data_IF_830224442689
#
_entry.id   IF_830224442689
#
_cell.length_a   1.000
_cell.length_b   1.000
_cell.length_c   1.000
_cell.angle_alpha   90.00
_cell.angle_beta   90.00
_cell.angle_gamma   90.00
#
_symmetry.space_group_name_H-M   'P 1'
#
loop_
_entity.id
_entity.type
_entity.pdbx_description
1 polymer ?
#
# COMPACT_ATOMS: atom_id res chain seq x y z
N UNK A 1 17.97 -20.32 -38.82
CA UNK A 1 16.96 -21.43 -39.05
C UNK A 1 16.19 -21.59 -37.87
N UNK A 2 14.84 -21.25 -37.77
CA UNK A 2 14.38 -20.88 -39.06
C UNK A 2 13.48 -20.33 -38.16
N UNK A 3 12.25 -19.04 -39.16
CA UNK A 3 11.44 -18.41 -38.88
C UNK A 3 9.91 -19.17 -39.13
N UNK A 4 8.63 -19.18 -38.67
CA UNK A 4 7.67 -19.42 -38.97
C UNK A 4 6.37 -19.26 -38.49
N UNK A 5 5.85 -18.25 -38.99
CA UNK A 5 4.17 -17.51 -39.45
C UNK A 5 3.30 -18.64 -39.23
N UNK A 6 2.50 -18.24 -38.58
CA UNK A 6 0.86 -18.78 -39.21
C UNK A 6 0.26 -17.95 -39.32
N UNK A 7 0.13 -17.55 -40.10
CA UNK A 7 -1.60 -16.84 -40.61
C UNK A 7 -2.48 -18.03 -40.99
N UNK A 8 -3.76 -16.98 -40.71
CA UNK A 8 -5.02 -17.67 -40.86
C UNK A 8 -5.12 -18.39 -42.09
N UNK A 9 -6.36 -19.12 -41.57
CA UNK A 9 -7.40 -19.57 -42.61
C UNK A 9 -8.39 -19.89 -42.00
N UNK A 10 -10.06 -19.35 -42.41
CA UNK A 10 -10.77 -19.46 -42.41
C UNK A 10 -11.60 -19.85 -43.58
N UNK A 11 -12.20 -21.59 -43.45
CA UNK A 11 -13.56 -21.77 -44.24
C UNK A 11 -14.59 -21.92 -43.66
N UNK A 12 -15.68 -21.04 -44.10
CA UNK A 12 -16.69 -20.94 -43.78
C UNK A 12 -17.49 -21.93 -45.51
N UNK A 13 -18.47 -23.20 -44.58
CA UNK A 13 -19.35 -24.00 -45.72
C UNK A 13 -20.55 -24.01 -44.61
N UNK A 14 -21.82 -23.75 -45.39
CA UNK A 14 -22.93 -23.93 -44.47
C UNK A 14 -23.96 -24.83 -45.36
N UNK A 15 -24.79 -25.54 -44.67
CA UNK A 15 -25.81 -26.28 -45.18
C UNK A 15 -26.00 -27.29 -44.62
N UNK A 16 -27.52 -27.61 -43.93
CA UNK A 16 -28.42 -28.53 -42.79
C UNK A 16 -27.69 -30.20 -42.94
N UNK A 17 -27.54 -30.64 -41.87
CA UNK A 17 -27.92 -32.18 -41.06
C UNK A 17 -27.88 -32.22 -39.96
N UNK A 18 -29.02 -32.16 -38.91
CA UNK A 18 -28.71 -32.76 -37.77
C UNK A 18 -28.51 -34.06 -37.83
N UNK A 19 -27.54 -34.11 -37.71
CA UNK A 19 -27.57 -35.73 -36.50
C UNK A 19 -26.64 -35.97 -35.40
N UNK A 20 -27.01 -36.11 -34.49
CA UNK A 20 -26.94 -36.58 -32.79
C UNK A 20 -25.51 -37.47 -33.17
N UNK A 21 -25.08 -37.61 -33.10
CA UNK A 21 -24.02 -38.50 -32.52
C UNK A 21 -23.24 -37.67 -31.15
N UNK A 22 -23.12 -38.27 -30.33
CA UNK A 22 -22.42 -38.35 -29.36
C UNK A 22 -21.34 -38.98 -29.73
N UNK A 23 -20.15 -38.07 -30.05
CA UNK A 23 -18.72 -38.60 -30.20
C UNK A 23 -18.66 -38.68 -28.90
N UNK A 24 -17.95 -39.78 -27.74
CA UNK A 24 -17.96 -40.59 -27.05
C UNK A 24 -16.14 -40.37 -26.66
N UNK A 25 -15.77 -38.94 -26.02
CA UNK A 25 -14.49 -38.27 -26.07
C UNK A 25 -14.12 -39.51 -25.62
N UNK A 26 -12.62 -40.36 -26.31
CA UNK A 26 -11.73 -41.20 -25.11
C UNK A 26 -11.67 -41.31 -24.11
N UNK A 27 -12.46 -41.73 -22.89
CA UNK A 27 -12.04 -41.89 -21.36
C UNK A 27 -10.04 -41.49 -21.32
N UNK A 28 -9.65 -40.66 -21.43
CA UNK A 28 -8.11 -40.10 -20.86
C UNK A 28 -8.04 -41.24 -19.76
N UNK A 29 -7.32 -42.00 -19.41
CA UNK A 29 -7.24 -42.53 -18.92
C UNK A 29 -6.72 -41.56 -17.37
N UNK A 30 -7.24 -41.90 -15.73
CA UNK A 30 -6.53 -40.97 -15.10
C UNK A 30 -4.95 -40.84 -14.50
N UNK A 31 -4.31 -41.37 -14.84
CA UNK A 31 -2.81 -41.67 -15.19
C UNK A 31 -1.75 -40.55 -15.24
N UNK A 32 -2.99 -39.20 -15.90
CA UNK A 32 -1.59 -38.16 -15.91
C UNK A 32 -2.17 -37.06 -15.29
N UNK A 33 -2.27 -37.10 -13.63
CA UNK A 33 -2.65 -35.86 -13.27
C UNK A 33 -1.17 -34.95 -13.19
N UNK A 34 -1.71 -33.86 -13.39
CA UNK A 34 -0.84 -32.96 -13.22
C UNK A 34 0.41 -32.80 -12.02
N UNK A 35 1.25 -32.64 -11.81
CA UNK A 35 1.90 -32.95 -10.11
C UNK A 35 1.10 -31.36 -9.54
N UNK A 36 0.79 -31.75 -8.41
CA UNK A 36 0.16 -30.43 -7.32
C UNK A 36 1.11 -29.60 -7.07
N UNK A 37 0.94 -28.17 -6.62
CA UNK A 37 1.67 -27.57 -6.71
C UNK A 37 2.59 -27.99 -5.53
N UNK A 38 2.16 -28.57 -4.21
CA UNK A 38 2.97 -29.39 -3.56
C UNK A 38 3.53 -30.20 -3.59
N UNK A 39 3.63 -31.01 -5.14
CA UNK A 39 4.95 -31.78 -5.31
C UNK A 39 5.99 -31.05 -6.04
N UNK A 40 5.50 -30.15 -6.63
CA UNK A 40 6.37 -29.13 -7.67
C UNK A 40 7.15 -28.37 -6.63
N UNK A 41 6.27 -27.64 -5.18
CA UNK A 41 7.03 -26.47 -4.72
C UNK A 41 7.12 -26.87 -3.18
N UNK A 42 6.96 -28.26 -3.08
CA UNK A 42 7.10 -28.54 -1.75
C UNK A 42 6.36 -27.76 -0.58
N UNK A 43 6.24 -28.09 0.56
CA UNK A 43 5.12 -27.55 1.88
C UNK A 43 5.75 -26.07 2.02
N UNK A 44 4.86 -25.66 1.56
CA UNK A 44 5.16 -23.96 1.90
C UNK A 44 5.20 -23.92 3.54
N UNK A 45 6.31 -23.78 4.27
CA UNK A 45 6.31 -23.45 5.58
C UNK A 45 6.11 -22.31 6.18
N UNK A 46 4.96 -21.82 5.90
CA UNK A 46 4.37 -20.26 6.42
C UNK A 46 4.95 -20.40 7.96
N UNK A 47 6.31 -20.15 7.84
CA UNK A 47 7.16 -19.48 9.41
C UNK A 47 6.44 -18.10 10.12
N UNK A 48 5.19 -18.07 10.61
CA UNK A 48 4.84 -16.78 11.06
C UNK A 48 5.77 -16.81 12.37
N UNK A 49 6.94 -15.26 12.28
CA UNK A 49 7.65 -15.07 13.03
C UNK A 49 6.12 -14.21 13.71
N UNK A 50 6.21 -14.84 15.16
CA UNK A 50 5.80 -13.94 16.42
C UNK A 50 5.97 -12.33 16.24
N UNK A 51 5.07 -11.56 16.18
CA UNK A 51 5.58 -9.77 16.31
C UNK A 51 5.96 -9.71 17.73
N UNK A 52 6.72 -8.90 18.02
CA UNK A 52 7.30 -9.02 19.80
C UNK A 52 7.77 -7.11 19.64
N UNK A 53 6.51 -6.46 20.02
CA UNK A 53 6.58 -4.78 20.05
C UNK A 53 7.84 -4.62 20.77
N UNK A 54 8.65 -4.89 21.30
CA UNK A 54 9.93 -4.20 21.96
C UNK A 54 10.69 -4.12 20.74
N UNK A 55 11.11 -4.93 20.02
CA UNK A 55 11.84 -4.54 18.38
C UNK A 55 11.46 -3.51 17.91
N UNK A 56 10.07 -2.92 18.03
CA UNK A 56 9.56 -1.70 17.25
C UNK A 56 9.16 -0.55 17.98
N UNK A 57 10.04 -0.36 19.62
CA UNK A 57 9.58 0.79 20.18
C UNK A 57 8.27 0.69 20.89
N UNK A 58 8.07 -0.13 21.33
CA UNK A 58 6.21 -1.24 21.51
C UNK A 58 5.44 -0.95 20.51
N UNK A 59 5.98 -0.46 18.81
CA UNK A 59 4.77 -0.49 18.37
C UNK A 59 4.02 -1.76 18.07
N UNK A 60 2.47 -2.09 17.97
CA UNK A 60 2.01 -3.28 17.80
C UNK A 60 1.73 -3.06 16.16
N UNK A 61 1.63 -4.40 15.57
CA UNK A 61 1.51 -4.03 13.91
C UNK A 61 0.41 -4.31 14.03
N UNK A 62 -0.66 -3.39 12.82
CA UNK A 62 -2.00 -3.48 12.69
C UNK A 62 -2.05 -5.19 11.77
N UNK A 63 -1.43 -5.39 11.18
CA UNK A 63 -1.38 -7.03 10.42
C UNK A 63 0.00 -7.51 9.95
N UNK A 64 -0.52 -9.20 10.49
CA UNK A 64 0.62 -9.91 10.67
C UNK A 64 1.62 -9.74 9.27
N UNK A 65 3.12 -10.07 8.57
CA UNK A 65 4.06 -9.82 7.93
C UNK A 65 3.76 -11.43 6.92
N UNK A 66 3.26 -10.81 5.95
CA UNK A 66 2.93 -12.37 4.89
C UNK A 66 4.14 -12.03 3.60
N UNK A 67 5.01 -13.15 3.93
CA UNK A 67 6.03 -12.70 2.30
C UNK A 67 4.78 -12.32 0.86
N UNK A 68 5.48 -11.51 0.62
CA UNK A 68 5.38 -10.49 -0.89
C UNK A 68 4.12 -9.29 -0.39
N UNK A 69 3.73 -9.49 0.81
CA UNK A 69 2.92 -8.40 1.57
C UNK A 69 3.59 -7.29 2.06
N UNK A 70 3.28 -5.81 1.80
CA UNK A 70 4.10 -4.95 1.86
C UNK A 70 3.50 -3.36 2.24
N UNK A 71 3.82 -3.00 3.70
CA UNK A 71 2.59 -1.92 4.28
C UNK A 71 3.61 -0.69 3.72
N UNK A 72 2.54 0.07 2.63
CA UNK A 72 2.41 1.07 1.78
C UNK A 72 1.61 2.63 2.44
N UNK A 73 1.85 3.75 2.27
CA UNK A 73 1.50 4.89 2.71
C UNK A 73 1.67 5.35 1.68
N UNK A 74 1.58 6.89 1.18
CA UNK A 74 1.93 7.84 0.37
C UNK A 74 1.97 8.76 1.41
N UNK A 75 3.15 9.80 1.39
CA UNK A 75 3.29 11.19 2.15
C UNK A 75 4.28 12.20 1.78
N UNK A 76 4.09 13.52 2.28
CA UNK A 76 4.69 14.45 1.68
C UNK A 76 5.88 14.63 2.89
N UNK A 77 7.15 14.35 2.34
CA UNK A 77 8.08 14.38 3.38
C UNK A 77 8.55 15.96 4.31
N UNK A 78 8.70 16.01 5.42
CA UNK A 78 9.37 17.64 6.08
C UNK A 78 10.21 17.49 6.38
N UNK A 79 11.15 18.42 5.89
CA UNK A 79 13.01 18.38 6.10
C UNK A 79 12.99 18.94 7.71
N UNK A 80 13.49 18.38 8.64
CA UNK A 80 13.73 18.83 10.05
C UNK A 80 14.70 20.24 9.48
N UNK A 81 14.29 21.28 10.61
CA UNK A 81 15.19 22.00 10.30
C UNK A 81 15.08 22.60 12.16
N UNK A 82 15.99 23.71 12.76
CA UNK A 82 16.10 23.99 13.89
C UNK A 82 15.15 24.38 14.68
N UNK A 83 14.15 25.36 13.89
CA UNK A 83 13.08 25.36 14.59
C UNK A 83 11.80 24.59 15.02
N UNK A 84 11.73 23.23 14.15
CA UNK A 84 10.72 22.63 15.19
C UNK A 84 11.69 21.61 15.98
N UNK A 85 12.95 21.62 15.74
CA UNK A 85 13.61 20.40 16.92
C UNK A 85 13.47 21.51 18.45
N UNK A 86 13.53 22.26 18.03
CA UNK A 86 13.13 23.39 19.60
C UNK A 86 11.88 23.29 20.12
N UNK A 87 10.67 23.73 18.93
CA UNK A 87 9.48 23.45 19.47
C UNK A 87 9.36 21.81 20.23
N UNK A 88 9.66 21.17 19.40
CA UNK A 88 9.81 19.81 20.30
C UNK A 88 10.49 20.09 21.10
N UNK A 89 11.42 19.92 21.66
CA UNK A 89 11.89 20.01 22.96
C UNK A 89 11.45 21.13 23.87
N UNK A 90 10.52 22.04 23.79
CA UNK A 90 10.00 22.94 23.99
C UNK A 90 8.37 22.49 24.66
N UNK A 91 7.91 21.74 23.87
CA UNK A 91 6.76 20.81 24.37
C UNK A 91 7.26 19.55 25.22
N UNK A 92 7.99 19.03 24.98
CA UNK A 92 8.47 18.19 26.12
C UNK A 92 8.69 18.61 27.11
N UNK A 93 9.33 19.35 27.62
CA UNK A 93 9.71 19.96 28.46
C UNK A 93 8.49 20.34 29.52
N UNK A 94 7.37 21.32 28.53
CA UNK A 94 6.27 21.75 28.98
C UNK A 94 5.12 20.16 29.63
N UNK A 95 5.02 19.07 28.31
CA UNK A 95 4.23 18.48 29.33
C UNK A 95 4.95 17.96 30.01
N UNK A 96 5.76 17.45 30.38
CA UNK A 96 6.93 16.93 31.15
C UNK A 96 6.52 17.69 32.41
N UNK A 97 6.70 18.93 32.76
CA UNK A 97 6.30 19.60 33.59
C UNK A 97 4.96 19.79 34.64
N UNK A 98 4.11 20.26 33.58
CA UNK A 98 2.90 20.05 33.64
C UNK A 98 1.95 19.07 33.70
N UNK A 99 2.13 17.76 32.97
CA UNK A 99 1.33 16.68 33.19
C UNK A 99 1.91 15.59 33.49
N UNK A 100 3.46 15.54 33.93
CA UNK A 100 4.43 14.64 34.27
C UNK A 100 4.22 13.33 33.51
N UNK A 101 4.20 13.81 32.18
CA UNK A 101 3.90 12.73 31.41
C UNK A 101 5.48 12.91 30.41
N UNK A 102 6.42 11.65 29.72
CA UNK A 102 7.17 11.99 28.92
C UNK A 102 6.75 11.47 27.74
N UNK A 103 7.34 12.16 26.85
CA UNK A 103 6.86 12.28 25.47
C UNK A 103 8.11 11.68 24.50
N UNK A 104 8.17 11.02 23.48
CA UNK A 104 9.48 10.49 22.33
C UNK A 104 9.57 11.40 21.48
N UNK A 105 10.23 11.79 21.08
CA UNK A 105 11.04 12.52 19.91
C UNK A 105 10.73 12.00 18.79
N UNK A 106 9.92 12.91 17.99
CA UNK A 106 9.95 12.44 16.41
C UNK A 106 11.02 13.09 15.83
N UNK A 107 11.64 11.86 14.89
CA UNK A 107 12.77 11.98 14.25
C UNK A 107 12.36 12.04 13.08
N UNK A 108 10.89 11.66 12.54
CA UNK A 108 10.77 11.28 10.83
C UNK A 108 9.02 12.29 10.57
N UNK A 109 9.58 13.77 9.90
CA UNK A 109 8.55 14.60 9.89
C UNK A 109 8.24 14.14 8.49
N UNK A 110 6.34 14.39 8.80
CA UNK A 110 5.92 14.13 6.73
C UNK A 110 4.05 14.23 7.36
N UNK A 111 3.53 14.64 6.48
CA UNK A 111 1.96 14.88 6.11
C UNK A 111 1.84 13.45 5.47
N UNK A 112 0.73 12.65 6.27
CA UNK A 112 0.50 11.40 5.72
C UNK A 112 -1.24 12.49 4.42
N UNK A 113 -1.11 11.34 2.98
CA UNK A 113 -1.63 11.28 2.58
C UNK A 113 -2.68 10.51 2.05
N UNK A 114 -2.12 9.06 2.78
CA UNK A 114 -3.42 7.69 2.47
C UNK A 114 -2.81 7.67 4.03
N UNK A 115 -4.18 6.44 4.19
CA UNK A 115 -3.93 5.50 5.33
C UNK A 115 -2.75 4.37 4.81
N UNK A 116 -2.22 3.48 5.64
CA UNK A 116 -1.27 2.32 5.82
C UNK A 116 -2.18 1.24 5.30
N UNK A 117 -1.60 0.83 3.75
CA UNK A 117 -2.21 -0.08 3.16
C UNK A 117 -1.34 -1.44 2.79
N UNK A 118 -2.47 -2.90 2.04
CA UNK A 118 -1.16 -3.82 2.12
C UNK A 118 -0.80 -4.20 0.38
N UNK A 119 0.17 -3.80 0.28
CA UNK A 119 0.53 -3.75 -2.20
C UNK A 119 1.36 -5.24 -1.44
N UNK A 120 0.63 -5.47 -3.06
CA UNK A 120 1.75 -7.02 -3.38
C UNK A 120 2.55 -6.55 -3.57
N UNK A 121 3.65 -7.60 -3.96
CA UNK A 121 5.25 -6.88 -4.29
C UNK A 121 5.15 -6.48 -5.83
N UNK A 122 4.52 -7.42 -6.74
CA UNK A 122 4.72 -7.60 -8.10
C UNK A 122 3.59 -6.38 -8.66
N UNK A 123 2.80 -5.30 -7.41
CA UNK A 123 2.27 -4.25 -7.89
C UNK A 123 2.80 -2.87 -7.17
N UNK A 124 3.80 -2.95 -6.77
CA UNK A 124 4.78 -2.00 -6.29
C UNK A 124 5.02 -0.98 -7.29
N UNK A 125 5.39 -1.91 -8.15
CA UNK A 125 6.19 -0.62 -9.35
C UNK A 125 5.10 -0.24 -10.69
N UNK A 126 3.99 -1.01 -10.79
CA UNK A 126 2.65 -0.14 -11.50
C UNK A 126 2.10 0.83 -10.93
N UNK A 127 2.06 0.54 -9.10
CA UNK A 127 1.80 1.22 -8.71
C UNK A 127 2.10 2.77 -8.01
N UNK A 128 3.38 3.15 -7.91
CA UNK A 128 4.63 4.08 -8.05
C UNK A 128 3.59 4.75 -9.60
N UNK A 129 4.27 3.84 -10.56
CA UNK A 129 4.01 4.66 -12.32
C UNK A 129 2.95 5.22 -11.93
N UNK A 130 1.64 4.83 -11.46
CA UNK A 130 0.20 5.39 -11.54
C UNK A 130 0.60 6.75 -10.58
N UNK A 131 0.86 6.56 -9.93
CA UNK A 131 1.01 8.16 -8.56
C UNK A 131 1.65 8.97 -9.32
N UNK A 132 2.90 8.53 -9.65
CA UNK A 132 3.82 9.42 -10.90
C UNK A 132 3.15 10.56 -11.43
N UNK A 133 2.19 9.23 -12.77
CA UNK A 133 1.41 10.08 -13.75
C UNK A 133 0.10 11.03 -13.08
N UNK A 134 -0.66 10.56 -11.74
CA UNK A 134 -1.27 11.63 -11.40
C UNK A 134 -0.93 12.60 -10.81
N UNK A 135 0.23 12.35 -10.26
CA UNK A 135 0.72 13.69 -9.38
C UNK A 135 2.04 14.50 -10.52
N UNK A 136 2.03 14.14 -11.80
CA UNK A 136 3.17 14.77 -12.25
C UNK A 136 2.41 16.49 -12.68
N UNK A 137 1.19 16.79 -12.61
CA UNK A 137 1.01 17.62 -13.11
C UNK A 137 0.53 18.91 -12.06
N UNK A 138 1.00 18.18 -10.90
CA UNK A 138 0.98 19.03 -9.77
C UNK A 138 1.90 20.28 -9.39
N UNK A 139 1.31 21.64 -9.56
CA UNK A 139 2.39 22.73 -8.72
C UNK A 139 2.61 22.71 -6.99
N UNK A 140 3.81 23.07 -7.25
CA UNK A 140 4.62 23.38 -5.76
C UNK A 140 3.86 24.36 -5.18
N UNK A 141 3.51 24.28 -4.11
CA UNK A 141 2.37 25.11 -2.97
C UNK A 141 2.73 25.76 -1.68
N UNK A 142 3.00 26.88 -0.95
CA UNK A 142 3.80 26.73 0.24
C UNK A 142 2.32 26.53 1.37
N UNK A 143 3.13 26.32 2.55
CA UNK A 143 2.36 25.12 2.98
C UNK A 143 2.57 25.84 4.99
N UNK A 144 1.59 26.44 5.78
CA UNK A 144 1.89 26.99 6.97
C UNK A 144 1.61 26.22 7.97
N UNK A 145 2.60 25.75 8.96
CA UNK A 145 1.75 24.97 10.11
C UNK A 145 1.50 26.04 11.03
N UNK A 146 0.08 25.69 12.02
CA UNK A 146 -0.43 26.62 12.46
C UNK A 146 -0.75 26.52 14.11
N UNK A 147 -1.26 25.31 14.32
CA UNK A 147 -1.57 24.89 15.86
C UNK A 147 -0.85 23.38 16.03
N UNK A 148 -1.34 23.21 17.44
CA UNK A 148 -0.67 21.90 17.99
C UNK A 148 -2.34 21.16 18.18
N UNK A 149 -1.99 19.72 18.02
CA UNK A 149 -3.17 18.78 17.91
C UNK A 149 -3.18 17.43 18.19
N UNK A 150 -3.66 16.99 19.22
CA UNK A 150 -3.43 15.92 20.05
C UNK A 150 -4.31 14.78 18.58
N UNK A 151 -3.33 13.69 17.95
CA UNK A 151 -4.35 12.56 17.34
C UNK A 151 -4.11 11.39 18.15
N UNK A 152 -4.55 10.40 17.78
CA UNK A 152 -4.38 8.88 18.49
C UNK A 152 -4.63 8.51 17.28
N UNK A 153 -3.92 6.79 17.26
CA UNK A 153 -4.05 6.18 16.01
C UNK A 153 -5.31 5.22 16.25
N UNK A 154 -6.01 4.56 15.17
CA UNK A 154 -7.20 3.77 15.08
C UNK A 154 -7.28 3.10 16.12
N UNK A 155 -6.41 2.52 16.64
CA UNK A 155 -6.55 1.13 17.38
C UNK A 155 -6.05 1.58 19.13
N UNK A 156 -6.61 3.27 19.36
CA UNK A 156 -5.76 3.77 20.42
C UNK A 156 -4.93 3.64 21.36
N UNK A 157 -3.28 2.94 20.43
CA UNK A 157 -2.85 2.38 21.69
C UNK A 157 -1.39 3.58 21.65
N UNK A 158 -1.55 4.53 20.76
CA UNK A 158 -0.37 5.92 20.67
C UNK A 158 -1.28 6.76 20.48
N UNK A 159 -0.30 7.78 21.32
CA UNK A 159 -1.22 9.65 21.07
C UNK A 159 0.07 10.19 20.67
N UNK A 160 -0.16 11.05 19.36
CA UNK A 160 1.08 11.75 18.75
C UNK A 160 0.24 13.58 19.20
N UNK A 161 1.63 14.23 19.10
CA UNK A 161 1.55 15.95 19.59
C UNK A 161 1.70 15.99 17.90
N UNK A 162 0.60 16.46 16.92
CA UNK A 162 0.78 17.33 15.66
C UNK A 162 0.71 18.41 15.60
N UNK A 163 1.19 19.14 14.36
CA UNK A 163 0.86 20.02 13.74
C UNK A 163 -0.20 20.55 12.77
N UNK A 164 -0.97 21.42 12.90
CA UNK A 164 -2.38 21.58 12.06
C UNK A 164 -1.62 22.53 11.12
N UNK A 165 -1.95 22.35 9.34
CA UNK A 165 -1.78 23.59 8.59
C UNK A 165 -2.93 24.79 8.70
N UNK A 166 -2.45 25.17 8.33
CA UNK A 166 -3.69 26.84 7.52
C UNK A 166 -4.71 26.01 6.94
N UNK A 167 -5.89 26.40 7.22
CA UNK A 167 -7.00 25.92 6.31
C UNK A 167 -6.99 26.36 4.59
N UNK A 168 -6.04 27.64 4.56
CA UNK A 168 -6.07 27.98 2.97
C UNK A 168 -5.33 26.88 2.19
N UNK A 169 -4.46 25.99 2.60
CA UNK A 169 -3.71 24.71 1.88
C UNK A 169 -4.89 23.76 1.71
N UNK A 170 -5.64 23.59 2.50
CA UNK A 170 -6.94 22.56 2.26
C UNK A 170 -7.06 21.77 1.15
N UNK A 171 -7.75 22.87 0.24
CA UNK A 171 -7.86 22.69 -1.21
C UNK A 171 -6.83 21.78 -2.21
N UNK A 172 -5.79 23.15 -1.59
CA UNK A 172 -4.65 21.87 -2.76
C UNK A 172 -3.89 20.24 -1.80
N UNK A 173 -4.28 20.14 -0.53
CA UNK A 173 -4.05 18.88 -0.06
C UNK A 173 -4.50 18.39 -0.52
N UNK A 174 -6.46 18.44 0.13
CA UNK A 174 -7.56 17.66 -0.53
C UNK A 174 -7.33 17.12 -1.89
N UNK A 175 -6.08 17.93 -2.96
CA UNK A 175 -6.47 17.59 -4.71
C UNK A 175 -5.31 16.44 -4.48
N UNK A 176 -4.38 16.62 -3.35
CA UNK A 176 -3.56 15.62 -3.50
C UNK A 176 -3.79 14.06 -2.80
N UNK A 177 -4.67 14.44 -1.88
CA UNK A 177 -5.53 13.07 -1.51
C UNK A 177 -6.29 12.46 -2.17
N UNK A 178 -7.04 13.38 -3.47
CA UNK A 178 -8.25 12.84 -4.32
C UNK A 178 -7.35 11.44 -5.01
N UNK A 179 -5.90 12.37 -5.50
CA UNK A 179 -4.88 11.70 -6.17
C UNK A 179 -4.74 10.26 -6.26
N UNK A 180 -4.22 10.18 -5.05
CA UNK A 180 -3.89 9.02 -4.05
C UNK A 180 -4.88 8.19 -4.05
N UNK A 181 -6.00 8.85 -3.63
CA UNK A 181 -7.57 7.79 -3.74
C UNK A 181 -7.58 7.07 -4.90
N UNK A 182 -7.34 7.86 -5.80
CA UNK A 182 -8.08 7.40 -6.98
C UNK A 182 -6.85 6.13 -7.35
N UNK A 183 -5.10 6.68 -7.40
CA UNK A 183 -4.61 5.20 -7.37
C UNK A 183 -5.00 3.93 -6.73
N UNK A 184 -4.98 4.61 -5.25
CA UNK A 184 -5.34 3.27 -4.22
C UNK A 184 -6.41 2.64 -5.45
N UNK A 185 -7.60 3.33 -5.65
CA UNK A 185 -8.71 2.69 -6.10
C UNK A 185 -8.57 1.44 -6.95
N UNK A 186 -7.58 1.73 -8.14
CA UNK A 186 -7.11 0.87 -9.11
C UNK A 186 -6.72 -0.32 -8.48
N UNK A 187 -6.19 -0.37 -7.53
CA UNK A 187 -5.24 -1.78 -7.30
C UNK A 187 -6.16 -2.51 -6.20
N UNK A 188 -7.62 -1.30 -5.99
CA UNK A 188 -8.65 -2.29 -5.00
C UNK A 188 -8.12 -1.93 -3.44
N UNK A 189 -7.41 -1.04 -3.25
CA UNK A 189 -6.80 -0.70 -1.60
C UNK A 189 -7.94 0.63 -0.77
N UNK A 190 -8.85 0.53 -1.18
CA UNK A 190 -9.49 1.60 -0.05
C UNK A 190 -9.81 0.67 0.85
#
# INVERSE_FOLDING_TARGET
KMLVDYSSSEEEVDDDKVQETVKTFPKISSQNKLPSAVDLLGEINKATRNDVPEEHDGRIRSFNHERGNWATFCYIPFEQNESILRLQSHIQDHVRQQLNLQLTSANDFHISLTKTVVLQHHWIDPFVASLEQRLQNTRKFPLHLNSLKIYCNEERTRTFVGLTTSEEFFTNLKNLVEKCDAALKEFNLE
#
